data_IF_937475008022
#
_entry.id   IF_937475008022
#
_cell.length_a   1.000
_cell.length_b   1.000
_cell.length_c   1.000
_cell.angle_alpha   90.00
_cell.angle_beta   90.00
_cell.angle_gamma   90.00
#
_symmetry.space_group_name_H-M   'P 1'
#
loop_
_entity.id
_entity.type
_entity.pdbx_description
1 polymer ?
#
# COMPACT_ATOMS: atom_id res chain seq x y z
N UNK A 1 -0.95 23.33 -25.54
CA UNK A 1 -1.44 24.15 -24.75
C UNK A 1 -0.51 24.38 -23.17
N UNK A 2 1.36 24.54 -23.17
CA UNK A 2 1.83 24.33 -22.44
C UNK A 2 2.31 25.64 -22.04
N UNK A 3 1.12 26.44 -21.11
CA UNK A 3 2.29 27.95 -20.97
C UNK A 3 2.65 28.18 -19.59
N UNK A 4 4.12 27.51 -19.65
CA UNK A 4 4.96 28.62 -18.76
C UNK A 4 4.64 28.87 -17.40
N UNK A 5 3.54 27.87 -16.90
CA UNK A 5 3.74 27.97 -15.18
C UNK A 5 4.06 27.07 -14.46
N UNK A 6 5.35 27.56 -13.68
CA UNK A 6 5.87 26.82 -12.40
C UNK A 6 4.98 26.38 -11.58
N UNK A 7 4.35 25.69 -11.37
CA UNK A 7 3.70 24.71 -10.26
C UNK A 7 4.75 24.91 -8.89
N UNK A 8 4.55 26.24 -8.47
CA UNK A 8 5.50 26.32 -7.03
C UNK A 8 4.72 25.51 -5.69
N UNK A 9 5.02 24.11 -5.74
CA UNK A 9 4.46 23.62 -4.41
C UNK A 9 5.17 21.97 -4.63
N UNK A 10 5.66 21.31 -3.35
CA UNK A 10 6.35 20.44 -2.52
C UNK A 10 5.20 19.40 -2.85
N UNK A 11 5.58 18.48 -4.23
CA UNK A 11 4.92 17.53 -4.17
C UNK A 11 5.36 16.19 -3.36
N UNK A 12 4.67 16.31 -1.92
CA UNK A 12 5.46 15.39 -1.28
C UNK A 12 4.64 14.20 -1.80
N UNK A 13 5.51 13.21 -2.06
CA UNK A 13 5.65 11.80 -2.75
C UNK A 13 5.78 10.81 -1.50
N UNK A 14 4.92 10.42 -0.32
CA UNK A 14 4.77 9.89 0.58
C UNK A 14 5.49 8.46 0.43
N UNK A 15 6.62 7.79 0.59
CA UNK A 15 6.70 6.04 0.52
C UNK A 15 7.52 5.85 1.81
N UNK A 16 6.55 4.54 2.22
CA UNK A 16 7.37 3.59 3.22
C UNK A 16 8.03 2.56 2.82
N UNK A 17 9.31 2.54 3.63
CA UNK A 17 10.09 1.68 3.24
C UNK A 17 9.91 0.63 4.31
N UNK A 18 8.62 0.68 5.36
CA UNK A 18 8.08 -0.44 5.76
C UNK A 18 7.34 -1.20 4.80
N UNK A 19 7.34 -2.71 5.37
CA UNK A 19 6.91 -3.34 4.23
C UNK A 19 5.25 -3.56 5.17
N UNK A 20 4.70 -3.58 4.38
CA UNK A 20 3.02 -3.73 5.05
C UNK A 20 2.27 -2.60 5.78
N UNK A 21 2.91 -1.28 5.27
CA UNK A 21 2.06 -0.04 5.33
C UNK A 21 1.75 0.51 4.28
N UNK A 22 0.40 0.40 4.18
CA UNK A 22 -0.22 0.10 2.68
C UNK A 22 -1.12 1.52 2.57
N UNK A 23 -1.10 2.09 3.50
CA UNK A 23 -1.83 3.41 3.80
C UNK A 23 -0.40 4.70 3.31
N UNK A 24 0.46 3.99 3.62
CA UNK A 24 1.67 4.88 3.65
C UNK A 24 1.73 5.97 4.96
N UNK A 25 1.04 5.68 6.12
CA UNK A 25 1.05 6.27 7.19
C UNK A 25 2.20 6.34 8.07
N UNK A 26 3.06 5.87 7.85
CA UNK A 26 4.29 5.54 7.93
C UNK A 26 3.88 4.21 9.96
N UNK A 27 3.30 3.87 9.85
CA UNK A 27 2.12 2.63 10.98
C UNK A 27 1.99 1.47 9.81
N UNK A 28 2.42 -0.09 10.63
CA UNK A 28 1.72 -1.33 10.20
C UNK A 28 0.73 -1.76 11.48
N UNK A 29 -0.41 -0.86 11.10
CA UNK A 29 -1.92 -1.32 12.09
C UNK A 29 -2.90 -1.88 11.44
N UNK A 30 -4.21 -1.74 11.98
CA UNK A 30 -5.58 -2.12 11.23
C UNK A 30 -6.10 -1.34 10.53
N UNK A 31 -5.35 -0.38 10.06
CA UNK A 31 -5.45 0.25 8.86
C UNK A 31 -4.63 -0.28 7.58
N UNK A 32 -4.12 -1.06 7.70
CA UNK A 32 -3.21 -1.39 6.70
C UNK A 32 -3.95 -2.77 6.52
N UNK A 33 -4.29 -3.72 7.87
CA UNK A 33 -5.02 -4.80 7.31
C UNK A 33 -6.30 -4.34 7.07
N UNK A 34 -7.24 -3.65 7.27
CA UNK A 34 -8.87 -2.59 6.63
C UNK A 34 -8.29 -2.93 5.13
N UNK A 35 -7.22 -2.20 4.40
CA UNK A 35 -6.95 -2.45 2.96
C UNK A 35 -7.25 -4.02 2.33
N UNK A 36 -6.24 -4.27 3.08
CA UNK A 36 -5.74 -6.04 2.81
C UNK A 36 -7.94 -6.69 2.22
N UNK A 37 -8.28 -6.21 3.49
CA UNK A 37 -8.92 -6.98 3.75
C UNK A 37 -10.55 -7.13 2.46
N UNK A 38 -10.20 -5.63 2.11
CA UNK A 38 -11.18 -4.73 0.79
C UNK A 38 -10.95 -5.76 -0.35
N UNK A 39 -9.47 -6.11 -0.50
CA UNK A 39 -8.68 -6.37 -1.84
C UNK A 39 -8.85 -7.97 -1.71
N UNK A 40 -8.67 -8.61 -0.59
CA UNK A 40 -8.77 -10.24 0.01
C UNK A 40 -9.90 -11.40 -1.13
N UNK A 41 -8.64 -12.40 -2.02
CA UNK A 41 -9.25 -12.94 -3.02
C UNK A 41 -9.47 -12.51 -4.02
N UNK A 42 -8.83 -11.52 -4.49
CA UNK A 42 -9.05 -10.59 -5.90
C UNK A 42 -7.49 -10.61 -6.33
N UNK A 43 -7.13 -10.51 -7.75
CA UNK A 43 -6.13 -10.97 -8.45
C UNK A 43 -5.92 -9.87 -9.82
N UNK A 44 -4.72 -9.85 -10.27
CA UNK A 44 -4.64 -8.67 -11.23
C UNK A 44 -5.62 -8.99 -12.40
N UNK A 45 -6.33 -7.92 -12.83
CA UNK A 45 -8.05 -7.51 -13.69
C UNK A 45 -8.57 -7.91 -12.83
N UNK A 46 -8.96 -8.49 -11.63
CA UNK A 46 -10.41 -8.25 -10.80
C UNK A 46 -10.77 -6.51 -9.89
N UNK A 47 -11.53 -5.95 -10.28
CA UNK A 47 -12.25 -4.41 -9.82
C UNK A 47 -11.78 -4.18 -8.35
N UNK A 48 -11.85 -5.57 -7.79
CA UNK A 48 -10.93 -4.94 -6.67
C UNK A 48 -10.11 -5.24 -6.08
N UNK A 49 -8.66 -5.60 -7.22
CA UNK A 49 -7.83 -5.69 -6.73
C UNK A 49 -6.96 -4.25 -6.58
N UNK A 50 -5.83 -4.36 -5.61
CA UNK A 50 -5.28 -3.40 -5.07
C UNK A 50 -3.64 -3.73 -5.43
N UNK A 51 -2.82 -2.88 -6.39
CA UNK A 51 -1.57 -2.79 -6.42
C UNK A 51 -0.59 -3.29 -5.37
N UNK A 52 -1.36 -2.18 -4.23
CA UNK A 52 -0.26 -1.73 -2.63
C UNK A 52 -0.59 -3.14 -2.03
N UNK A 53 -2.24 -3.92 -1.87
CA UNK A 53 -2.26 -4.64 -1.06
C UNK A 53 -1.59 -6.08 -1.61
N UNK A 54 -0.67 -6.22 -2.52
CA UNK A 54 -0.15 -7.39 -3.03
C UNK A 54 1.28 -7.21 -2.90
N UNK A 55 1.54 -7.07 -1.85
CA UNK A 55 2.61 -6.79 -1.38
C UNK A 55 4.09 -8.11 -1.54
N UNK A 56 3.68 -9.32 -1.78
CA UNK A 56 4.56 -10.54 -2.35
C UNK A 56 4.77 -10.13 -4.24
N UNK A 57 3.76 -9.61 -5.11
CA UNK A 57 4.23 -8.98 -6.66
C UNK A 57 3.66 -10.08 -7.41
N UNK A 58 2.72 -10.91 -6.73
CA UNK A 58 2.61 -12.53 -7.38
C UNK A 58 1.30 -12.44 -7.87
N UNK A 59 0.78 -11.09 -7.82
CA UNK A 59 -0.59 -10.49 -8.59
C UNK A 59 -1.91 -11.37 -7.74
N UNK A 60 -1.53 -11.47 -7.01
CA UNK A 60 -2.96 -12.59 -5.94
C UNK A 60 -2.90 -11.97 -4.75
N UNK A 61 -3.72 -11.42 -4.01
CA UNK A 61 -4.21 -11.14 -2.63
C UNK A 61 -4.71 -12.00 -2.03
N UNK A 62 -3.82 -12.87 -0.94
CA UNK A 62 -4.06 -13.64 -0.26
C UNK A 62 -3.20 -13.81 1.24
N UNK A 63 -3.39 -15.01 1.79
CA UNK A 63 -2.86 -15.02 2.81
C UNK A 63 -1.54 -15.14 3.10
N UNK A 64 -0.44 -15.13 1.56
CA UNK A 64 1.05 -14.71 2.16
C UNK A 64 1.29 -13.23 1.75
N UNK A 65 0.31 -12.32 1.44
CA UNK A 65 0.60 -10.64 1.68
C UNK A 65 -0.31 -10.50 3.24
N UNK A 66 -1.46 -11.22 3.70
CA UNK A 66 -1.63 -11.21 5.22
C UNK A 66 -0.25 -11.42 5.86
N UNK A 67 0.49 -12.94 5.63
CA UNK A 67 1.48 -12.71 6.88
C UNK A 67 2.56 -11.69 6.77
N UNK A 68 2.90 -10.94 5.18
CA UNK A 68 4.09 -10.57 5.51
C UNK A 68 3.39 -9.03 6.43
N UNK A 69 2.23 -8.09 6.13
CA UNK A 69 1.35 -7.47 7.04
C UNK A 69 1.94 -7.97 8.21
N UNK A 70 1.34 -9.26 8.76
CA UNK A 70 1.35 -9.28 10.10
C UNK A 70 2.76 -9.68 11.09
N UNK A 71 3.60 -9.77 9.86
CA UNK A 71 4.90 -9.94 10.40
C UNK A 71 5.73 -8.33 11.08
N UNK A 72 5.04 -7.49 10.43
CA UNK A 72 5.60 -6.20 10.46
C UNK A 72 4.68 -5.59 11.28
N UNK A 73 3.57 -6.45 11.94
CA UNK A 73 2.62 -5.58 12.56
C UNK A 73 2.83 -4.97 14.13
N UNK A 74 2.95 -3.35 14.35
CA UNK A 74 3.30 -2.90 14.85
C UNK A 74 4.32 -2.11 15.11
N UNK A 75 5.17 -1.87 13.94
CA UNK A 75 6.57 -1.50 13.62
C UNK A 75 5.75 0.15 12.84
N UNK A 76 6.50 0.89 13.28
CA UNK A 76 6.46 2.15 12.82
C UNK A 76 7.31 2.92 12.39
N UNK A 77 7.75 3.83 11.86
CA UNK A 77 8.81 4.99 11.47
C UNK A 77 9.13 5.74 12.69
N UNK A 78 10.21 6.03 13.26
CA UNK A 78 10.71 6.68 14.21
C UNK A 78 10.67 8.15 14.35
#
# INVERSE_FOLDING_TARGET
>A
MYSGTFFEGSDIILVSALTGDINVDGKVDMRDLSIIALAFGSYLGDSRWNPEADINKDNKINMRDLVLICKNFGNSYP
#
